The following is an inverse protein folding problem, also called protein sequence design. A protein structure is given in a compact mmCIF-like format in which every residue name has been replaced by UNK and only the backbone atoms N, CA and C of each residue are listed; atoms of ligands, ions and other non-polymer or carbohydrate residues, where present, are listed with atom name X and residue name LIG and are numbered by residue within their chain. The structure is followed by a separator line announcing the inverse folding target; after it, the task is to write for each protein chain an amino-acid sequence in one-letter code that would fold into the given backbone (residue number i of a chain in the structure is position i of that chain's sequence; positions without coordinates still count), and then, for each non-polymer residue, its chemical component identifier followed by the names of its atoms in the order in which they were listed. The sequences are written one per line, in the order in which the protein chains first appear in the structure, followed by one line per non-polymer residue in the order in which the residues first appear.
data_IF_878220613536
#
_entry.id   IF_878220613536
#
_cell.length_a   1.000
_cell.length_b   1.000
_cell.length_c   1.000
_cell.angle_alpha   90.00
_cell.angle_beta   90.00
_cell.angle_gamma   90.00
#
_symmetry.space_group_name_H-M   'P 1'
#
loop_
_entity.id
_entity.type
_entity.pdbx_description
1 polymer ?
#
# COMPACT_ATOMS: atom_id res chain seq x y z
N UNK A 1 -5.24 -9.63 -29.24
CA UNK A 1 -3.56 -9.71 -29.56
C UNK A 1 -3.36 -10.68 -30.90
N UNK A 2 -2.39 -10.14 -31.96
CA UNK A 2 -2.60 -10.75 -32.83
C UNK A 2 -1.15 -12.32 -32.84
N UNK A 3 -1.06 -13.11 -33.11
CA UNK A 3 -0.82 -14.36 -32.71
C UNK A 3 0.58 -14.76 -34.20
N UNK A 4 1.72 -14.51 -33.91
CA UNK A 4 2.85 -14.50 -34.95
C UNK A 4 3.53 -15.85 -34.40
N UNK A 5 3.35 -16.68 -35.76
CA UNK A 5 4.49 -18.11 -35.38
C UNK A 5 5.63 -17.59 -36.41
N UNK A 6 6.74 -17.84 -35.78
CA UNK A 6 8.03 -17.80 -37.02
C UNK A 6 8.82 -18.84 -36.75
N UNK A 7 9.83 -19.23 -37.65
CA UNK A 7 10.55 -20.38 -37.41
C UNK A 7 12.29 -19.87 -37.01
N UNK A 8 12.55 -20.50 -36.18
CA UNK A 8 13.84 -20.02 -36.00
C UNK A 8 15.26 -20.33 -36.81
N UNK A 9 16.07 -19.43 -36.96
CA UNK A 9 17.55 -19.20 -37.92
C UNK A 9 18.80 -19.53 -36.76
N UNK A 10 19.58 -20.29 -36.96
CA UNK A 10 20.71 -20.34 -36.60
C UNK A 10 21.91 -20.24 -37.25
N UNK A 11 22.54 -18.72 -36.92
CA UNK A 11 23.58 -18.18 -37.48
C UNK A 11 24.75 -18.09 -36.39
N UNK A 12 25.80 -19.11 -36.94
CA UNK A 12 26.38 -19.93 -35.99
C UNK A 12 26.33 -20.58 -34.81
N UNK A 13 26.83 -19.55 -33.33
CA UNK A 13 26.27 -19.97 -32.41
C UNK A 13 24.89 -19.24 -31.62
N UNK A 14 24.26 -18.53 -32.27
CA UNK A 14 23.01 -17.58 -32.20
C UNK A 14 22.14 -18.26 -32.97
N UNK A 15 20.47 -18.03 -32.29
CA UNK A 15 19.58 -18.38 -33.09
C UNK A 15 18.72 -16.76 -33.57
N UNK A 16 18.73 -16.31 -34.58
CA UNK A 16 17.43 -15.96 -35.23
C UNK A 16 16.51 -15.61 -35.19
N UNK A 17 15.51 -15.21 -34.58
CA UNK A 17 13.63 -14.63 -35.14
C UNK A 17 13.55 -13.73 -35.57
N UNK A 18 12.83 -13.44 -36.28
CA UNK A 18 12.23 -12.04 -37.53
C UNK A 18 10.91 -11.65 -36.72
N UNK A 19 10.99 -10.06 -36.22
CA UNK A 19 10.25 -9.26 -35.52
C UNK A 19 9.11 -9.22 -36.37
N UNK A 20 7.51 -9.07 -36.11
CA UNK A 20 6.87 -8.51 -36.63
C UNK A 20 6.72 -6.96 -37.79
N UNK A 21 6.37 -7.48 -38.94
CA UNK A 21 6.81 -6.29 -39.71
C UNK A 21 5.57 -4.51 -38.75
N UNK A 22 4.60 -4.99 -38.76
CA UNK A 22 3.72 -4.09 -37.95
C UNK A 22 4.40 -3.69 -36.58
N UNK A 23 4.61 -4.39 -36.24
CA UNK A 23 5.10 -4.04 -35.08
C UNK A 23 6.83 -2.97 -34.87
N UNK A 24 7.48 -3.41 -36.15
CA UNK A 24 9.03 -2.27 -36.60
C UNK A 24 8.38 -1.24 -37.19
N UNK A 25 7.06 -1.51 -37.74
CA UNK A 25 6.81 -0.21 -38.26
C UNK A 25 6.10 0.73 -37.57
N UNK A 26 5.15 0.26 -36.53
CA UNK A 26 4.63 0.75 -35.49
C UNK A 26 5.88 1.54 -34.43
N UNK A 27 6.95 0.97 -34.24
CA UNK A 27 7.44 1.46 -33.27
C UNK A 27 8.86 2.03 -34.13
N UNK A 28 9.11 2.40 -35.11
CA UNK A 28 9.86 3.13 -35.97
C UNK A 28 11.11 2.56 -35.72
N UNK A 29 10.96 1.20 -35.83
CA UNK A 29 12.57 0.80 -36.17
C UNK A 29 13.31 0.30 -37.14
N UNK A 30 14.35 0.62 -37.06
CA UNK A 30 15.50 0.49 -37.96
C UNK A 30 16.95 -0.68 -38.18
N UNK A 31 17.38 -0.95 -38.84
CA UNK A 31 18.62 -1.71 -38.66
C UNK A 31 19.11 -1.12 -37.44
N UNK A 32 19.63 0.08 -37.14
CA UNK A 32 20.47 0.49 -36.26
C UNK A 32 20.07 0.43 -35.18
N UNK A 33 18.77 0.57 -34.79
CA UNK A 33 17.76 0.83 -33.50
C UNK A 33 18.08 -0.49 -32.78
N UNK A 34 18.31 -0.53 -31.36
CA UNK A 34 18.21 -1.29 -30.13
C UNK A 34 17.16 -1.72 -30.01
N UNK A 35 17.18 -3.04 -29.42
CA UNK A 35 15.49 -3.28 -28.76
C UNK A 35 16.28 -4.39 -27.92
N UNK A 36 15.23 -3.84 -26.27
CA UNK A 36 15.48 -4.61 -25.19
C UNK A 36 15.15 -6.00 -25.03
N UNK A 37 16.03 -7.13 -24.63
CA UNK A 37 15.43 -8.31 -24.60
C UNK A 37 15.46 -8.78 -22.92
N UNK A 38 14.07 -9.26 -22.59
CA UNK A 38 14.03 -9.92 -21.41
C UNK A 38 13.82 -11.21 -21.46
N UNK A 39 14.39 -11.68 -20.66
CA UNK A 39 13.82 -13.76 -20.97
C UNK A 39 13.42 -13.86 -19.55
N UNK A 40 12.29 -14.26 -19.40
CA UNK A 40 11.78 -15.84 -18.39
C UNK A 40 12.00 -17.03 -18.36
N UNK A 41 11.44 -17.50 -17.40
CA UNK A 41 11.48 -19.07 -17.56
C UNK A 41 11.22 -19.74 -19.08
N UNK A 42 10.11 -19.55 -19.73
CA UNK A 42 9.34 -20.08 -21.00
C UNK A 42 9.04 -19.01 -22.25
N UNK A 43 9.65 -18.12 -21.91
CA UNK A 43 9.47 -16.78 -22.85
C UNK A 43 10.33 -15.89 -22.93
N UNK A 44 10.33 -14.95 -23.86
CA UNK A 44 11.41 -13.75 -23.97
C UNK A 44 10.09 -12.68 -24.60
N UNK A 45 10.52 -11.03 -23.58
CA UNK A 45 9.43 -10.27 -24.16
C UNK A 45 10.93 -9.39 -25.03
N UNK A 46 10.32 -8.64 -25.94
CA UNK A 46 11.10 -7.97 -27.04
C UNK A 46 10.39 -6.16 -26.62
N UNK A 47 10.86 -5.33 -26.45
CA UNK A 47 10.45 -4.31 -26.41
C UNK A 47 11.48 -3.12 -27.08
N UNK A 48 10.73 -2.54 -27.47
CA UNK A 48 11.49 -1.21 -28.62
C UNK A 48 12.16 0.02 -27.02
N UNK A 49 13.55 -0.17 -26.84
CA UNK A 49 14.36 0.53 -26.50
C UNK A 49 14.03 1.94 -26.13
N UNK A 50 12.89 2.49 -25.21
CA UNK A 50 12.64 3.52 -25.12
C UNK A 50 13.17 4.05 -23.75
N UNK A 51 14.50 4.37 -23.95
CA UNK A 51 15.06 4.36 -22.86
C UNK A 51 14.23 5.48 -21.71
N UNK A 52 13.16 6.46 -21.80
CA UNK A 52 12.15 6.76 -21.40
C UNK A 52 10.98 6.07 -21.38
N UNK A 53 10.25 6.23 -19.53
CA UNK A 53 9.04 5.80 -19.97
C UNK A 53 8.09 7.24 -20.71
N UNK A 54 7.38 6.75 -21.36
CA UNK A 54 6.62 8.44 -21.67
C UNK A 54 5.95 8.86 -20.64
N UNK A 55 5.84 9.82 -20.25
CA UNK A 55 5.82 10.89 -19.54
C UNK A 55 3.97 10.49 -19.41
N UNK A 56 3.44 10.70 -17.92
CA UNK A 56 1.76 10.48 -17.97
C UNK A 56 1.64 11.54 -17.69
N UNK A 57 0.29 12.37 -18.66
CA UNK A 57 0.38 13.93 -18.11
C UNK A 57 -1.45 13.48 -17.83
N UNK A 58 -1.62 14.96 -17.38
CA UNK A 58 -3.08 14.32 -17.02
C UNK A 58 -3.55 16.55 -17.09
N UNK A 59 -4.45 16.73 -17.95
CA UNK A 59 -5.02 18.36 -17.57
C UNK A 59 -6.19 18.12 -16.76
N UNK A 60 -6.56 19.00 -15.64
CA UNK A 60 -7.84 19.56 -15.43
C UNK A 60 -8.17 20.50 -15.92
N UNK A 61 -9.47 21.10 -16.06
CA UNK A 61 -9.51 21.90 -16.79
C UNK A 61 -10.77 22.19 -15.73
N UNK A 62 -10.51 24.02 -14.95
CA UNK A 62 -11.36 24.61 -13.82
C UNK A 62 -11.74 25.36 -14.64
N UNK A 63 -13.31 25.91 -13.88
CA UNK A 63 -13.74 25.19 -13.06
C UNK A 63 -14.63 24.02 -12.70
N UNK A 64 -14.44 23.04 -12.06
CA UNK A 64 -15.00 21.80 -11.97
C UNK A 64 -16.74 21.68 -11.65
N UNK A 65 -17.07 21.11 -12.56
CA UNK A 65 -18.74 20.80 -12.38
C UNK A 65 -19.27 20.38 -10.89
N UNK A 66 -19.73 20.67 -10.48
CA UNK A 66 -20.61 20.56 -8.89
C UNK A 66 -20.52 19.59 -8.22
N UNK A 67 -20.59 18.84 -8.86
CA UNK A 67 -20.64 17.14 -8.53
C UNK A 67 -19.32 16.52 -8.67
N UNK A 68 -18.47 17.37 -9.05
CA UNK A 68 -16.81 16.98 -8.87
C UNK A 68 -15.98 17.73 -8.22
N UNK A 69 -14.62 17.31 -7.65
CA UNK A 69 -13.85 17.68 -6.77
C UNK A 69 -12.49 17.90 -7.07
N UNK A 70 -11.58 18.75 -6.88
CA UNK A 70 -10.38 18.92 -7.29
C UNK A 70 -9.51 18.09 -6.82
N UNK A 71 -9.78 17.62 -5.08
CA UNK A 71 -8.94 16.91 -4.53
C UNK A 71 -8.78 15.68 -4.97
N UNK A 72 -10.07 15.07 -5.12
CA UNK A 72 -10.46 13.60 -5.58
C UNK A 72 -9.89 13.44 -6.87
N UNK A 73 -9.82 14.64 -7.82
CA UNK A 73 -9.17 14.11 -9.40
C UNK A 73 -7.42 14.50 -9.21
N UNK A 74 -7.11 15.15 -8.40
CA UNK A 74 -5.56 15.20 -8.52
C UNK A 74 -5.27 14.02 -7.44
N UNK A 75 -5.97 13.00 -6.43
CA UNK A 75 -5.88 11.96 -6.03
C UNK A 75 -6.01 10.86 -7.05
N UNK A 76 -7.19 10.79 -7.31
CA UNK A 76 -7.22 9.63 -8.91
C UNK A 76 -6.23 9.58 -9.85
N UNK A 77 -5.86 10.99 -10.04
CA UNK A 77 -4.18 11.10 -11.24
C UNK A 77 -3.20 10.22 -10.66
N UNK A 78 -2.81 11.06 -9.38
CA UNK A 78 -1.37 10.24 -8.77
C UNK A 78 -2.00 9.05 -8.49
N UNK A 79 -2.81 8.24 -7.89
CA UNK A 79 -3.23 6.84 -7.82
C UNK A 79 -2.77 5.91 -9.37
N UNK A 80 -3.56 6.45 -10.35
CA UNK A 80 -3.59 6.49 -11.62
C UNK A 80 -1.79 6.28 -12.60
N UNK A 81 -0.79 6.66 -11.58
CA UNK A 81 0.28 6.88 -11.75
C UNK A 81 0.81 8.10 -12.93
N UNK A 82 -0.28 8.78 -12.84
CA UNK A 82 0.20 10.37 -14.05
C UNK A 82 1.53 11.16 -13.43
N UNK A 83 2.23 11.13 -13.96
CA UNK A 83 3.25 12.16 -13.58
C UNK A 83 3.42 13.47 -13.70
N UNK A 84 2.41 13.57 -14.40
CA UNK A 84 2.21 15.19 -14.69
C UNK A 84 0.91 15.57 -14.10
N UNK A 85 0.45 16.66 -13.55
CA UNK A 85 -1.27 16.90 -13.18
C UNK A 85 -1.29 18.22 -13.45
N UNK A 86 -1.61 18.80 -14.11
CA UNK A 86 -2.05 20.17 -14.64
C UNK A 86 -3.10 20.86 -14.47
N UNK A 87 -3.88 21.59 -13.54
CA UNK A 87 -4.87 22.32 -13.39
C UNK A 87 -4.89 23.59 -14.34
N UNK A 88 -5.79 23.91 -15.32
CA UNK A 88 -5.96 24.97 -16.53
C UNK A 88 -6.96 25.53 -15.72
N UNK A 89 -7.44 26.62 -15.85
CA UNK A 89 -8.35 27.34 -15.73
C UNK A 89 -8.59 29.05 -16.46
N UNK A 90 -9.32 29.70 -16.94
CA UNK A 90 -9.97 30.57 -17.71
C UNK A 90 -9.73 31.53 -16.95
N UNK A 91 -9.95 31.75 -15.42
CA UNK A 91 -10.47 32.73 -14.53
C UNK A 91 -9.05 32.50 -13.43
N UNK A 92 -8.89 33.19 -12.80
CA UNK A 92 -8.45 33.15 -11.25
C UNK A 92 -8.73 31.99 -10.31
N UNK A 93 -8.12 31.30 -10.06
CA UNK A 93 -8.79 30.00 -8.87
C UNK A 93 -8.72 30.64 -8.02
N UNK A 94 -9.79 30.39 -6.96
CA UNK A 94 -9.86 30.76 -5.75
C UNK A 94 -9.21 30.30 -4.43
N UNK A 95 -8.76 31.38 -3.62
CA UNK A 95 -7.22 31.35 -2.59
C UNK A 95 -7.90 29.68 -1.80
N UNK A 96 -8.86 29.74 -1.61
CA UNK A 96 -9.73 28.31 -0.61
C UNK A 96 -8.92 27.07 -2.02
N UNK A 97 -9.77 27.35 -2.85
CA UNK A 97 -8.92 25.89 -3.73
C UNK A 97 -7.98 25.24 -3.78
N UNK A 98 -6.77 27.04 -4.30
CA UNK A 98 -5.87 26.64 -4.22
C UNK A 98 -4.91 25.87 -2.68
N UNK A 99 -5.73 26.51 -1.50
CA UNK A 99 -4.72 25.73 -0.10
C UNK A 99 -5.27 24.61 -0.05
N UNK A 100 -6.83 23.90 -0.78
CA UNK A 100 -7.05 22.69 -0.57
C UNK A 100 -6.28 21.32 -1.83
N UNK A 101 -5.99 22.15 -2.64
CA UNK A 101 -4.81 21.45 -3.58
C UNK A 101 -3.46 21.58 -2.85
N UNK A 102 -2.86 22.38 -2.27
CA UNK A 102 -1.81 22.57 -1.70
C UNK A 102 -1.49 21.69 -0.44
N UNK A 103 -2.83 21.29 0.33
CA UNK A 103 -2.94 20.43 1.57
C UNK A 103 -3.13 19.09 0.86
N UNK A 104 -3.71 18.75 -0.17
CA UNK A 104 -4.02 17.27 -0.91
C UNK A 104 -2.68 17.01 -1.33
N UNK A 105 -1.38 17.63 -1.60
CA UNK A 105 0.14 17.42 -1.82
C UNK A 105 0.51 16.63 -0.74
N UNK A 106 0.77 17.07 0.51
CA UNK A 106 1.02 16.68 1.74
C UNK A 106 0.84 15.03 2.15
N UNK A 107 -0.39 14.54 1.63
CA UNK A 107 -0.86 12.98 1.58
C UNK A 107 0.03 12.63 0.15
N UNK A 108 0.54 13.42 -0.70
CA UNK A 108 1.01 12.48 -2.23
C UNK A 108 2.50 12.21 -1.78
N UNK A 109 3.18 11.19 -1.98
CA UNK A 109 4.08 11.33 -1.30
C UNK A 109 5.13 11.77 -2.76
N UNK A 110 5.92 12.07 -3.02
CA UNK A 110 7.24 11.94 -4.15
C UNK A 110 6.18 12.88 -5.50
N UNK A 111 4.95 13.70 -5.11
CA UNK A 111 5.01 15.05 -6.32
C UNK A 111 4.61 16.26 -5.57
N UNK A 112 4.99 16.74 -6.42
CA UNK A 112 5.33 18.24 -5.22
C UNK A 112 4.68 19.62 -6.78
N UNK A 113 4.09 20.37 -6.74
CA UNK A 113 4.18 22.06 -6.95
C UNK A 113 5.38 22.16 -7.77
N UNK A 114 5.58 22.23 -8.81
CA UNK A 114 6.57 23.02 -9.44
C UNK A 114 6.37 24.53 -10.44
N UNK A 115 4.92 24.50 -10.76
CA UNK A 115 4.74 26.12 -10.91
C UNK A 115 3.15 26.27 -10.58
N UNK A 116 3.06 27.79 -10.08
CA UNK A 116 1.33 27.96 -9.36
C UNK A 116 1.64 29.69 -9.75
N UNK A 117 0.41 29.87 -10.91
CA UNK A 117 0.22 31.33 -10.73
C UNK A 117 -1.64 31.14 -10.42
N UNK A 118 -1.92 32.19 -11.21
CA UNK A 118 -3.60 32.64 -10.44
C UNK A 118 -4.41 31.30 -11.18
N UNK A 119 -4.34 31.11 -12.41
CA UNK A 119 -5.16 30.09 -13.07
C UNK A 119 -4.26 29.34 -13.18
N UNK A 120 -3.24 28.95 -13.87
CA UNK A 120 -2.88 27.58 -14.06
C UNK A 120 -1.68 27.07 -12.46
N UNK A 121 -1.50 25.80 -12.07
CA UNK A 121 -1.14 25.23 -11.39
C UNK A 121 -0.26 23.14 -12.07
N UNK A 122 0.67 23.26 -12.01
CA UNK A 122 1.33 22.19 -12.13
C UNK A 122 2.40 21.61 -11.39
N UNK A 123 1.73 19.82 -11.11
CA UNK A 123 2.18 18.97 -10.17
C UNK A 123 2.98 18.09 -10.64
N UNK A 124 4.16 18.07 -10.55
CA UNK A 124 4.83 16.96 -10.87
C UNK A 124 5.79 15.87 -9.71
N UNK A 125 5.09 14.15 -9.98
CA UNK A 125 6.15 13.72 -9.74
C UNK A 125 7.41 13.23 -9.64
N UNK A 126 9.06 13.35 -8.82
CA UNK A 126 10.02 13.54 -9.01
C UNK A 126 10.31 12.44 -8.26
N UNK A 127 9.87 11.27 -7.97
CA UNK A 127 10.88 9.94 -7.56
C UNK A 127 10.86 9.04 -8.76
N UNK A 128 12.11 8.84 -9.08
CA UNK A 128 12.05 7.81 -9.97
C UNK A 128 11.76 6.00 -9.32
N UNK A 129 10.55 5.41 -9.94
CA UNK A 129 9.70 5.05 -9.76
C UNK A 129 10.35 3.66 -9.76
N UNK A 130 11.07 3.15 -10.52
CA UNK A 130 12.50 1.97 -10.95
C UNK A 130 12.97 2.05 -9.42
N UNK A 131 13.92 2.86 -9.19
CA UNK A 131 14.46 3.07 -7.44
C UNK A 131 13.88 2.30 -5.99
N UNK A 132 12.23 2.65 -6.53
CA UNK A 132 11.49 2.31 -5.21
C UNK A 132 10.95 0.93 -4.78
N UNK A 133 10.34 0.15 -4.00
CA UNK A 133 10.20 -0.89 -3.35
C UNK A 133 9.32 -1.45 -3.24
N UNK A 134 8.41 -1.70 -3.23
CA UNK A 134 7.05 -2.04 -3.08
C UNK A 134 6.98 -3.00 -1.60
N UNK A 135 7.68 -4.04 -1.19
CA UNK A 135 8.36 -4.84 -0.20
C UNK A 135 8.44 -3.97 1.07
N UNK A 136 9.65 -3.04 0.56
CA UNK A 136 10.15 -1.76 1.52
C UNK A 136 9.13 -0.75 1.98
N UNK A 137 7.83 -0.27 1.17
CA UNK A 137 6.77 0.60 1.53
C UNK A 137 6.01 -0.47 2.27
N UNK A 138 5.86 -1.35 2.10
CA UNK A 138 5.02 -2.19 3.03
C UNK A 138 5.25 -2.48 4.14
N UNK A 139 6.43 -3.13 4.26
CA UNK A 139 7.40 -3.09 5.66
C UNK A 139 7.01 -1.60 6.68
N UNK A 140 7.23 -0.72 5.69
CA UNK A 140 7.16 0.58 6.94
C UNK A 140 5.78 0.69 7.66
N UNK A 141 4.69 0.47 6.38
CA UNK A 141 3.59 0.52 6.46
C UNK A 141 3.23 -0.03 7.66
N UNK A 142 3.68 -1.37 8.06
CA UNK A 142 3.58 -2.52 9.04
C UNK A 142 4.25 -2.10 10.20
N UNK A 143 5.63 -1.25 10.21
CA UNK A 143 6.31 -0.79 11.67
C UNK A 143 5.56 0.26 11.57
N UNK A 144 5.10 1.31 11.02
CA UNK A 144 4.19 2.50 11.79
C UNK A 144 3.15 2.10 12.55
N UNK A 145 2.10 0.99 11.84
CA UNK A 145 1.18 0.18 12.78
C UNK A 145 1.45 -0.67 13.94
N UNK A 146 2.55 -1.23 14.08
CA UNK A 146 2.77 -1.78 14.89
C UNK A 146 3.40 -0.95 16.54
N UNK A 147 4.08 -0.23 15.46
CA UNK A 147 4.40 1.39 16.98
C UNK A 147 3.54 1.99 17.39
N UNK A 148 2.31 1.80 16.55
CA UNK A 148 0.96 2.24 17.07
C UNK A 148 0.31 1.66 17.88
N UNK A 149 0.46 0.56 17.69
CA UNK A 149 -0.19 -0.53 18.69
C UNK A 149 0.56 -0.92 19.62
N UNK A 150 1.52 -0.67 19.74
CA UNK A 150 2.43 -0.54 21.47
C UNK A 150 1.95 0.52 22.33
N UNK A 151 1.86 1.81 21.24
CA UNK A 151 1.70 3.29 21.73
C UNK A 151 0.29 2.88 22.64
N UNK A 152 -0.86 2.21 22.19
CA UNK A 152 -2.16 2.13 22.47
C UNK A 152 -1.78 1.02 23.75
N UNK A 153 -1.25 -0.40 23.39
CA UNK A 153 -0.92 -1.12 24.65
C UNK A 153 -0.60 -0.15 25.65
N UNK A 154 0.32 0.15 25.34
CA UNK A 154 0.93 0.95 26.55
C UNK A 154 0.23 2.24 27.59
N UNK A 155 -0.63 2.49 26.63
CA UNK A 155 -1.79 3.09 26.89
C UNK A 155 -2.67 2.64 28.09
N UNK A 156 -2.81 1.57 28.23
CA UNK A 156 -3.48 0.83 29.22
C UNK A 156 -2.76 0.98 30.50
N UNK A 157 -1.63 0.87 30.94
CA UNK A 157 -1.24 0.43 31.69
C UNK A 157 -0.41 2.02 32.53
N UNK A 158 -0.71 3.14 31.68
CA UNK A 158 0.16 4.53 31.39
C UNK A 158 -0.21 5.29 32.69
N UNK A 159 0.13 6.35 33.09
CA UNK A 159 -0.58 7.43 34.25
C UNK A 159 -1.15 8.31 33.40
N UNK A 160 0.09 8.37 32.79
CA UNK A 160 -0.26 9.43 31.40
C UNK A 160 -0.67 9.20 29.67
N UNK A 161 -1.79 9.28 29.67
CA UNK A 161 -2.60 9.12 27.96
C UNK A 161 -2.21 9.95 27.05
N UNK A 162 -1.75 11.04 27.26
CA UNK A 162 -1.65 12.28 26.34
C UNK A 162 -0.81 11.71 25.12
N UNK A 163 -0.07 10.61 24.74
CA UNK A 163 1.01 10.20 23.72
C UNK A 163 -0.24 9.48 22.83
N UNK A 164 -1.39 9.00 23.23
CA UNK A 164 -2.60 8.61 22.43
C UNK A 164 -3.34 9.26 21.12
N UNK A 165 -3.67 10.68 21.90
CA UNK A 165 -4.30 11.50 20.92
C UNK A 165 -3.06 12.35 19.89
N UNK A 166 -1.54 11.62 19.64
CA UNK A 166 -0.80 12.00 18.61
C UNK A 166 -1.19 10.88 17.58
N UNK A 167 -1.58 9.44 17.31
CA UNK A 167 -1.52 8.49 16.70
C UNK A 167 -2.27 9.08 15.18
N UNK A 168 -3.25 9.98 15.36
CA UNK A 168 -3.46 10.26 14.02
C UNK A 168 -3.10 10.95 13.08
N UNK A 169 -1.68 11.27 13.80
CA UNK A 169 -0.58 11.93 12.86
C UNK A 169 0.06 10.67 12.31
N UNK A 170 0.06 9.63 13.05
CA UNK A 170 0.95 8.28 12.73
C UNK A 170 -0.05 7.72 11.54
N UNK A 171 -0.96 7.39 12.12
CA UNK A 171 -1.52 6.99 10.92
C UNK A 171 -1.75 7.89 9.30
N UNK A 172 -1.54 9.24 9.56
CA UNK A 172 -1.67 10.39 8.27
C UNK A 172 -0.49 9.83 7.54
N UNK A 173 0.42 9.22 8.13
CA UNK A 173 1.84 8.73 7.36
C UNK A 173 1.95 7.28 6.88
N UNK A 174 1.08 6.49 7.34
CA UNK A 174 0.82 4.79 7.15
C UNK A 174 -0.61 5.09 5.55
N UNK A 175 -1.49 6.20 5.41
CA UNK A 175 -2.35 6.52 4.85
C UNK A 175 -1.22 7.01 3.28
N UNK A 176 -0.22 7.85 3.67
CA UNK A 176 0.41 8.46 2.61
C UNK A 176 1.62 7.42 1.85
N UNK A 177 2.10 6.00 2.82
CA UNK A 177 2.74 5.24 2.55
C UNK A 177 1.63 4.22 1.12
N UNK A 178 0.58 3.86 1.95
CA UNK A 178 -0.53 3.59 1.13
C UNK A 178 -0.67 3.99 -0.53
N UNK A 179 -1.10 5.58 -0.32
CA UNK A 179 -1.19 5.57 -1.37
C UNK A 179 0.13 5.56 -2.45
N UNK A 180 1.56 5.91 -2.00
CA UNK A 180 2.44 5.63 -2.62
C UNK A 180 2.70 3.79 -3.31
N UNK A 181 2.65 3.19 -2.09
CA UNK A 181 2.24 2.03 -2.93
C UNK A 181 1.61 1.48 -3.74
N UNK A 182 0.31 2.18 -4.10
CA UNK A 182 -0.87 1.71 -4.61
C UNK A 182 -0.66 2.08 -5.98
N UNK A 183 0.02 3.51 -6.05
CA UNK A 183 0.63 3.86 -7.50
C UNK A 183 1.40 3.38 -8.14
N UNK A 184 1.98 2.82 -7.13
CA UNK A 184 3.89 1.96 -8.10
C UNK A 184 3.20 0.47 -8.45
N UNK A 185 2.23 0.07 -7.58
CA UNK A 185 1.72 -1.52 -7.95
C UNK A 185 0.83 -1.67 -8.98
N UNK A 186 0.17 -0.32 -9.31
CA UNK A 186 -0.76 0.26 -10.25
C UNK A 186 -0.07 0.12 -11.87
N UNK A 187 0.97 0.95 -11.23
CA UNK A 187 1.87 1.31 -12.49
C UNK A 187 2.65 0.45 -13.63
N UNK A 188 2.63 -1.26 -12.40
CA UNK A 188 3.54 -2.39 -12.96
C UNK A 188 2.17 -2.81 -14.01
N UNK A 189 1.08 -3.01 -13.87
CA UNK A 189 0.19 -3.19 -14.94
C UNK A 189 -0.04 -2.72 -16.18
N UNK A 190 0.74 -1.97 -16.21
CA UNK A 190 0.72 -0.71 -17.61
C UNK A 190 2.04 -0.70 -17.90
N UNK A 191 2.88 -0.31 -17.34
CA UNK A 191 4.39 -0.51 -17.29
C UNK A 191 4.91 -1.81 -16.88
N UNK A 192 5.73 -2.76 -17.92
CA UNK A 192 6.28 -3.56 -17.79
C UNK A 192 7.53 -3.20 -17.20
N UNK A 193 8.59 -2.21 -17.49
CA UNK A 193 9.58 -2.13 -16.94
C UNK A 193 9.80 -2.50 -15.49
N UNK A 194 8.68 -1.59 -14.78
CA UNK A 194 8.22 -1.38 -13.22
C UNK A 194 7.79 -2.79 -12.91
N UNK A 195 7.31 -3.36 -13.45
CA UNK A 195 6.68 -4.59 -13.06
C UNK A 195 8.44 -6.23 -12.74
N UNK A 196 9.18 -5.91 -14.15
CA UNK A 196 10.22 -6.23 -13.92
C UNK A 196 11.42 -5.99 -12.53
N UNK A 197 10.85 -4.57 -12.90
CA UNK A 197 12.22 -3.53 -11.56
C UNK A 197 11.66 -3.86 -10.44
N UNK A 198 10.31 -4.73 -9.95
CA UNK A 198 9.84 -5.07 -8.69
C UNK A 198 9.56 -6.43 -8.54
N UNK A 199 9.79 -7.34 -9.45
CA UNK A 199 9.60 -8.34 -9.96
C UNK A 199 8.32 -8.95 -9.03
N UNK A 200 7.40 -8.68 -9.62
CA UNK A 200 6.11 -8.32 -9.59
C UNK A 200 5.34 -9.28 -10.32
N UNK A 201 4.36 -10.27 -10.28
CA UNK A 201 3.18 -10.99 -10.93
C UNK A 201 2.28 -9.90 -11.07
N UNK A 202 1.24 -10.00 -11.98
CA UNK A 202 -0.42 -9.67 -11.51
C UNK A 202 -1.19 -10.21 -10.70
N UNK A 203 -0.73 -11.42 -10.21
CA UNK A 203 -1.72 -11.79 -9.03
C UNK A 203 -0.80 -11.08 -7.43
N UNK A 204 0.49 -10.76 -7.69
CA UNK A 204 1.51 -10.21 -6.36
C UNK A 204 0.69 -8.84 -6.54
N UNK A 205 0.42 -7.82 -7.92
CA UNK A 205 -0.39 -6.51 -7.77
C UNK A 205 -1.93 -6.84 -6.72
N UNK A 206 -2.73 -8.01 -6.86
CA UNK A 206 -3.56 -7.65 -6.10
C UNK A 206 -3.73 -8.07 -4.86
N UNK A 207 -2.43 -9.11 -4.42
CA UNK A 207 -2.32 -9.18 -3.12
C UNK A 207 -1.67 -8.17 -2.51
N UNK A 208 -0.87 -7.58 -2.93
CA UNK A 208 -0.09 -6.22 -2.34
C UNK A 208 -1.39 -5.43 -2.13
N UNK A 209 -2.00 -5.21 -3.41
CA UNK A 209 -2.86 -4.27 -3.04
C UNK A 209 -3.91 -4.40 -1.70
N UNK A 210 -4.62 -5.71 -1.59
CA UNK A 210 -5.26 -6.41 -0.57
C UNK A 210 -4.56 -5.87 0.68
N UNK A 211 -3.04 -6.63 0.70
CA UNK A 211 -2.26 -6.09 2.06
C UNK A 211 -1.83 -4.73 2.48
N UNK A 212 -1.85 -4.04 1.73
CA UNK A 212 -1.45 -2.32 1.90
C UNK A 212 -2.99 -1.63 2.72
N UNK A 213 -3.98 -2.76 1.93
CA UNK A 213 -5.78 -1.53 2.28
C UNK A 213 -5.91 -2.43 3.78
N UNK A 214 -5.64 -3.54 4.15
CA UNK A 214 -5.67 -4.04 5.77
C UNK A 214 -4.82 -3.53 6.72
N UNK A 215 -3.44 -2.94 6.08
CA UNK A 215 -2.44 -2.35 7.12
C UNK A 215 -3.20 -0.91 7.39
N UNK A 216 -3.61 -0.06 6.19
CA UNK A 216 -4.38 1.20 6.21
C UNK A 216 -5.42 1.20 7.08
N UNK A 217 -6.35 0.26 7.50
CA UNK A 217 -7.91 0.19 7.80
C UNK A 217 -7.05 0.04 9.10
N UNK A 218 -6.10 -0.96 9.28
CA UNK A 218 -5.63 -1.37 10.80
C UNK A 218 -5.49 -0.27 11.19
N UNK A 219 -4.39 0.92 10.67
CA UNK A 219 -3.98 2.29 11.48
C UNK A 219 -5.16 3.13 11.97
N UNK A 220 -6.26 3.25 11.61
CA UNK A 220 -7.41 3.65 11.86
C UNK A 220 -8.19 3.31 12.84
N UNK A 221 -8.29 2.01 12.62
CA UNK A 221 -8.83 0.74 14.14
C UNK A 221 -7.76 0.84 14.81
N UNK A 222 -6.68 1.26 14.90
CA UNK A 222 -5.44 1.26 16.01
C UNK A 222 -5.79 3.11 16.70
N UNK A 223 -6.21 4.08 15.92
CA UNK A 223 -6.28 5.56 16.30
C UNK A 223 -7.82 5.33 16.90
N UNK A 224 -9.04 4.59 16.16
CA UNK A 224 -10.46 4.68 17.37
C UNK A 224 -10.00 3.52 18.55
N UNK A 225 -8.85 2.70 19.00
CA UNK A 225 -8.58 1.78 20.23
C UNK A 225 -8.28 3.19 21.07
N UNK A 226 -7.40 4.09 20.20
CA UNK A 226 -7.00 4.95 21.31
C UNK A 226 -7.70 6.03 22.03
N UNK A 227 -8.37 6.78 21.00
CA UNK A 227 -9.48 7.20 21.81
C UNK A 227 -10.41 6.97 22.66
N UNK A 228 -10.76 5.48 22.18
CA UNK A 228 -11.41 4.36 23.01
C UNK A 228 -10.64 4.26 24.58
N UNK A 229 -9.46 4.38 24.72
CA UNK A 229 -8.76 3.82 25.88
C UNK A 229 -8.33 5.32 26.42
N UNK A 230 -8.27 6.12 25.78
CA UNK A 230 -8.39 7.66 26.13
C UNK A 230 -9.55 7.95 27.32
N UNK A 231 -10.58 7.57 26.89
CA UNK A 231 -12.00 8.40 26.89
C UNK A 231 -12.53 7.11 27.80
N UNK A 232 -12.33 5.49 28.31
CA UNK A 232 -12.87 4.77 28.83
C UNK A 232 -12.51 4.54 30.47
N UNK A 233 -13.47 4.26 31.02
CA UNK A 233 -13.55 4.34 32.89
C UNK A 233 -13.30 3.18 33.12
N UNK A 234 -12.93 2.45 32.56
CA UNK A 234 -11.83 1.14 33.57
C UNK A 234 -11.11 0.91 34.09
N UNK A 235 -11.61 0.12 34.89
CA UNK A 235 -10.11 -0.20 36.36
C UNK A 235 -8.94 -0.38 36.12
N UNK A 236 -7.85 -0.16 36.65
CA UNK A 236 -6.89 -0.87 36.29
C UNK A 236 -6.57 -2.16 36.30
N UNK A 237 -7.39 -2.72 36.92
CA UNK A 237 -7.12 -3.84 36.97
C UNK A 237 -7.77 -4.51 35.72
N UNK A 238 -8.88 -4.29 35.13
CA UNK A 238 -9.31 -4.91 33.70
C UNK A 238 -8.19 -4.11 33.01
N UNK A 239 -8.13 -2.75 32.56
CA UNK A 239 -6.86 -2.50 31.85
C UNK A 239 -5.35 -3.73 31.74
N UNK A 240 -5.05 -3.99 33.23
CA UNK A 240 -3.96 -4.60 33.31
C UNK A 240 -4.50 -6.48 32.61
N UNK A 241 -5.17 -7.03 32.82
CA UNK A 241 -5.79 -7.74 32.23
C UNK A 241 -5.69 -8.23 30.56
N UNK A 242 -5.93 -6.61 29.91
CA UNK A 242 -6.07 -6.26 28.52
C UNK A 242 -4.30 -6.44 28.14
N UNK A 243 -3.95 -5.93 28.94
CA UNK A 243 -2.78 -5.52 28.52
C UNK A 243 -1.70 -7.03 28.35
N UNK A 244 -1.74 -7.47 29.28
CA UNK A 244 -1.02 -8.76 29.62
C UNK A 244 -1.12 -9.64 28.38
N UNK A 245 -2.50 -10.28 27.92
CA UNK A 245 -2.61 -10.55 26.52
C UNK A 245 -2.07 -10.06 25.16
N UNK A 246 -2.11 -8.62 25.22
CA UNK A 246 -2.18 -7.52 23.94
C UNK A 246 -1.13 -7.39 23.41
N UNK A 247 0.10 -7.42 24.42
CA UNK A 247 1.55 -6.78 24.34
C UNK A 247 2.02 -8.00 23.82
N UNK A 248 2.17 -8.85 23.86
CA UNK A 248 2.87 -10.13 22.81
C UNK A 248 2.58 -10.22 21.27
N UNK A 249 1.52 -9.19 20.58
CA UNK A 249 1.29 -9.25 19.25
C UNK A 249 2.46 -8.83 18.56
N UNK A 250 3.58 -8.21 18.64
CA UNK A 250 4.80 -8.09 17.56
C UNK A 250 5.42 -9.13 17.37
N UNK A 251 5.21 -10.03 17.38
CA UNK A 251 5.85 -11.78 16.64
C UNK A 251 4.51 -12.00 15.57
N UNK A 252 3.72 -11.62 15.61
CA UNK A 252 2.77 -12.30 14.80
C UNK A 252 2.50 -11.05 13.84
N UNK A 253 2.64 -9.84 14.18
CA UNK A 253 2.69 -8.78 13.00
C UNK A 253 3.69 -8.65 12.16
N UNK A 254 5.35 -9.04 12.82
CA UNK A 254 6.43 -8.83 11.65
C UNK A 254 6.04 -10.59 11.03
N UNK A 255 6.12 -11.81 11.66
CA UNK A 255 5.70 -12.86 10.56
C UNK A 255 4.46 -12.92 9.75
N UNK A 256 4.16 -12.29 9.75
CA UNK A 256 2.49 -12.12 8.54
C UNK A 256 3.22 -11.39 7.23
N UNK A 257 4.01 -10.19 7.90
CA UNK A 257 4.52 -9.35 7.00
C UNK A 257 6.00 -9.62 6.23
N UNK A 258 7.05 -10.81 7.49
CA UNK A 258 7.79 -11.65 6.35
C UNK A 258 7.49 -12.23 5.56
N UNK A 259 6.50 -13.52 5.92
CA UNK A 259 5.72 -14.25 5.54
C UNK A 259 5.39 -13.57 3.96
N UNK A 260 4.52 -12.35 3.69
CA UNK A 260 4.07 -12.19 2.43
C UNK A 260 5.17 -11.57 1.65
N UNK A 261 5.89 -10.53 2.12
CA UNK A 261 7.15 -9.87 1.09
C UNK A 261 8.22 -10.57 1.08
N UNK A 262 8.28 -11.93 2.12
CA UNK A 262 9.57 -13.10 1.34
C UNK A 262 8.38 -14.05 1.19
N UNK A 263 7.60 -14.38 -0.01
CA UNK A 263 6.81 -16.06 0.24
C UNK A 263 7.09 -17.08 0.75
N UNK A 264 6.90 -16.83 1.94
CA UNK A 264 7.61 -17.78 3.06
C UNK A 264 6.85 -18.65 3.81
N UNK A 265 6.03 -19.70 3.36
CA UNK A 265 4.46 -20.66 3.61
C UNK A 265 4.74 -21.25 5.31
N UNK A 266 6.34 -21.25 5.83
CA UNK A 266 6.80 -21.83 7.39
C UNK A 266 6.29 -20.51 8.15
N UNK A 267 6.92 -19.07 7.91
CA UNK A 267 6.31 -18.47 8.49
C UNK A 267 5.28 -18.06 8.97
N UNK A 268 4.03 -18.03 7.08
CA UNK A 268 2.97 -17.87 7.37
C UNK A 268 2.07 -19.08 8.23
N UNK A 269 2.53 -20.07 7.73
CA UNK A 269 1.74 -20.76 8.98
C UNK A 269 1.66 -20.53 10.72
N UNK A 270 3.14 -19.79 10.92
CA UNK A 270 3.31 -19.86 12.26
C UNK A 270 3.03 -18.63 12.44
N UNK A 271 2.71 -17.56 12.06
CA UNK A 271 1.68 -16.43 12.11
C UNK A 271 0.58 -16.83 12.44
N UNK A 272 -0.49 -17.61 11.37
CA UNK A 272 -1.43 -18.24 11.72
C UNK A 272 -1.88 -19.08 12.89
N UNK A 273 -0.89 -19.72 13.39
CA UNK A 273 -0.43 -20.14 14.77
C UNK A 273 -0.51 -19.02 16.12
N UNK A 274 0.09 -18.42 15.95
CA UNK A 274 0.30 -16.95 16.86
C UNK A 274 -0.90 -16.42 16.76
N UNK A 275 -1.91 -16.00 15.99
CA UNK A 275 -3.09 -15.76 15.56
C UNK A 275 -4.16 -16.20 16.21
N UNK A 276 -4.32 -17.45 15.94
CA UNK A 276 -5.18 -18.26 16.72
C UNK A 276 -5.34 -18.24 18.46
N UNK A 277 -3.64 -18.76 18.56
CA UNK A 277 -3.04 -18.33 20.47
C UNK A 277 -4.24 -17.31 20.77
N UNK A 278 -3.61 -15.88 19.80
CA UNK A 278 -4.01 -14.77 20.91
C UNK A 278 -5.29 -14.54 20.39
N UNK A 279 -6.67 -15.01 19.73
CA UNK A 279 -7.68 -15.26 19.91
C UNK A 279 -8.31 -15.91 20.79
N UNK A 280 -7.77 -17.18 20.79
CA UNK A 280 -7.84 -17.85 22.38
C UNK A 280 -7.72 -17.51 23.66
N UNK A 281 -6.85 -16.49 23.67
CA UNK A 281 -6.52 -15.90 24.76
C UNK A 281 -7.58 -14.71 25.34
N UNK A 282 -8.07 -14.13 23.89
CA UNK A 282 -8.85 -12.80 24.10
C UNK A 282 -10.23 -13.64 24.47
N UNK A 283 -10.64 -14.71 23.93
CA UNK A 283 -11.59 -14.88 24.18
C UNK A 283 -11.64 -16.04 25.27
N UNK A 284 -10.91 -16.53 26.29
CA UNK A 284 -10.61 -16.68 27.61
C UNK A 284 -10.95 -15.61 28.63
N UNK A 285 -10.78 -14.37 28.65
CA UNK A 285 -10.85 -13.16 29.12
C UNK A 285 -11.84 -13.22 29.00
N UNK A 286 -12.53 -13.00 27.64
CA UNK A 286 -13.82 -12.84 27.52
C UNK A 286 -15.36 -13.45 28.46
N UNK A 287 -14.64 -15.28 28.46
CA UNK A 287 -15.86 -15.83 29.40
C UNK A 287 -15.26 -16.09 30.78
N UNK A 288 -13.96 -15.73 31.25
CA UNK A 288 -13.70 -15.31 32.72
C UNK A 288 -14.44 -14.82 33.26
N UNK A 289 -14.81 -13.44 32.69
CA UNK A 289 -15.32 -12.56 33.15
C UNK A 289 -17.38 -12.77 33.42
N UNK A 290 -17.91 -13.77 32.49
CA UNK A 290 -18.95 -14.06 32.15
C UNK A 290 -19.67 -14.19 33.31
N UNK A 291 -19.22 -15.06 34.54
CA UNK A 291 -19.62 -15.59 36.20
C UNK A 291 -19.57 -14.26 36.66
N UNK A 292 -19.35 -12.87 36.55
CA UNK A 292 -19.76 -11.77 37.12
C UNK A 292 -20.74 -11.07 36.84
N UNK A 293 -21.37 -10.65 37.55
CA UNK A 293 -23.22 -10.43 37.11
C UNK A 293 -22.66 -8.64 36.38
N UNK A 294 -22.05 -8.09 36.02
CA UNK A 294 -21.80 -6.95 35.12
C UNK A 294 -20.17 -6.98 34.30
N UNK A 295 -20.23 -6.94 33.03
CA UNK A 295 -18.87 -6.70 32.61
C UNK A 295 -19.32 -5.35 31.85
N UNK A 296 -18.87 -4.70 32.19
CA UNK A 296 -19.02 -3.16 31.52
C UNK A 296 -18.64 -3.78 30.19
N UNK A 297 -19.23 -2.88 29.51
CA UNK A 297 -19.69 -2.97 28.13
C UNK A 297 -18.05 -2.47 27.06
N UNK A 298 -17.72 -1.25 28.01
CA UNK A 298 -16.64 -0.66 27.19
C UNK A 298 -15.39 -2.02 27.19
N UNK A 299 -15.26 -2.51 28.43
CA UNK A 299 -14.52 -3.92 28.35
C UNK A 299 -14.59 -4.87 27.16
N UNK A 300 -15.84 -5.47 26.89
CA UNK A 300 -16.29 -6.56 25.62
C UNK A 300 -15.36 -5.52 24.51
N UNK A 301 -15.85 -4.22 24.50
CA UNK A 301 -15.84 -3.18 22.83
C UNK A 301 -14.27 -3.40 22.74
N UNK A 302 -13.40 -2.84 24.12
CA UNK A 302 -12.08 -2.89 23.94
C UNK A 302 -11.15 -4.36 23.50
N UNK A 303 -11.73 -5.22 23.60
CA UNK A 303 -10.95 -6.62 23.21
C UNK A 303 -11.46 -6.91 22.03
N UNK A 304 -12.84 -6.43 21.36
CA UNK A 304 -13.54 -6.80 19.67
C UNK A 304 -12.47 -6.10 19.31
N UNK A 305 -11.59 -4.83 19.39
CA UNK A 305 -10.90 -3.69 18.98
C UNK A 305 -9.58 -4.64 18.51
N UNK A 306 -9.07 -4.98 20.03
CA UNK A 306 -7.68 -5.50 19.55
C UNK A 306 -7.83 -7.05 18.50
N UNK A 307 -8.76 -8.03 18.45
CA UNK A 307 -9.31 -8.63 18.01
C UNK A 307 -9.04 -8.39 16.47
N UNK A 308 -10.09 -7.17 16.42
CA UNK A 308 -10.19 -6.72 14.34
C UNK A 308 -8.88 -6.30 14.29
N UNK A 309 -8.07 -5.72 15.14
CA UNK A 309 -6.86 -5.41 14.57
C UNK A 309 -5.78 -6.35 14.23
N UNK A 310 -5.88 -7.53 15.33
CA UNK A 310 -5.11 -8.62 15.29
C UNK A 310 -5.36 -9.72 14.10
N UNK A 311 -6.86 -9.80 13.31
CA UNK A 311 -7.30 -10.01 12.08
C UNK A 311 -6.27 -9.54 11.18
N UNK A 312 -6.58 -8.14 10.81
CA UNK A 312 -5.83 -7.75 10.20
C UNK A 312 -4.30 -8.28 9.34
N UNK A 313 -3.19 -8.37 10.37
CA UNK A 313 -2.22 -9.35 10.18
C UNK A 313 -2.31 -10.62 9.50
N UNK A 314 -3.09 -11.66 10.40
CA UNK A 314 -3.75 -12.99 9.98
C UNK A 314 -3.81 -12.79 8.64
N UNK A 315 -5.29 -11.78 7.91
CA UNK A 315 -5.17 -11.80 6.97
C UNK A 315 -4.17 -11.73 5.52
N UNK A 316 -2.91 -10.89 5.94
CA UNK A 316 -2.23 -11.01 5.25
C UNK A 316 -1.40 -12.14 5.20
N UNK A 317 -1.04 -12.80 6.35
CA UNK A 317 -0.14 -14.30 6.18
C UNK A 317 -1.27 -14.97 5.28
N UNK A 318 -2.68 -15.13 5.07
CA UNK A 318 -3.35 -15.88 4.68
C UNK A 318 -3.02 -15.64 2.67
N UNK A 319 -2.57 -14.38 2.77
CA UNK A 319 -2.17 -14.19 1.11
C UNK A 319 -1.33 -14.92 0.90
N UNK A 320 -0.45 -15.63 1.83
CA UNK A 320 0.96 -16.27 1.15
C UNK A 320 0.59 -17.57 0.32
N UNK A 321 0.93 -17.63 -0.53
CA UNK A 321 0.39 -19.28 -1.81
C UNK A 321 1.43 -19.93 -1.02
N UNK A 322 0.33 -21.03 -1.57
CA UNK A 322 1.25 -22.14 -1.04
C UNK A 322 2.12 -22.91 -1.54
N UNK A 323 2.83 -23.93 -1.29
CA UNK A 323 3.90 -24.11 -1.48
C UNK A 323 3.47 -25.56 -2.69
N UNK A 324 3.25 -25.04 -4.27
CA UNK A 324 2.89 -26.31 -4.99
C UNK A 324 4.47 -27.06 -4.94
N UNK A 325 4.81 -28.33 -5.07
CA UNK A 325 5.43 -28.80 -5.71
C UNK A 325 5.65 -28.90 -7.01
N UNK A 326 6.37 -28.64 -7.93
CA UNK A 326 6.45 -29.36 -9.55
C UNK A 326 6.86 -29.93 -9.39
#
# INVERSE_FOLDING_TARGET
MTKFVRRLQRIGSSILVSLPKEWVDANKLDKSSQVEIETGHDSISISANKETRPTKELVISYPLPKEENIVADITGGYLLGYDIIEITSDSIIPGEDREKIRNSMRRLVGMEIIEEDASHINMQFLLDSTTLNPQKILKRMSSIAIGMYDDATNGLIADDKSNLQTLSKRDAEVNRQYFLLVRLIRSTLVDKRLANAFNLENIDVLDYRVAANLLENTGDSIVELSDFIYNSSLSKEQYKKIHDIVKDFNQLAEKSIDAFTKPDRLLAIEAISLHKKFEEQLSKLRTSLGNKKEIPIDFLDMVFMFERIAQSWADVADLVQPIYNE
#
